data_IF_264450896742
#
_entry.id   IF_264450896742
#
_cell.length_a   1.000
_cell.length_b   1.000
_cell.length_c   1.000
_cell.angle_alpha   90.00
_cell.angle_beta   90.00
_cell.angle_gamma   90.00
#
_symmetry.space_group_name_H-M   'P 1'
#
loop_
_entity.id
_entity.type
_entity.pdbx_description
1 polymer ?
#
# COMPACT_ATOMS: atom_id res chain seq x y z
N UNK A 1 28.77 4.81 23.12
CA UNK A 1 28.79 6.65 23.17
C UNK A 1 29.55 7.06 21.91
N UNK A 2 30.20 6.50 21.04
CA UNK A 2 30.59 7.31 19.92
C UNK A 2 29.88 7.65 19.19
N UNK A 3 28.87 7.04 18.70
CA UNK A 3 27.65 7.20 17.88
C UNK A 3 26.70 7.97 18.87
N UNK A 4 26.40 8.20 19.80
CA UNK A 4 25.56 9.49 20.08
C UNK A 4 26.18 10.85 20.44
N UNK A 5 27.53 10.87 20.25
CA UNK A 5 28.69 11.99 20.26
C UNK A 5 28.14 12.47 18.88
N UNK A 6 28.48 11.03 18.24
CA UNK A 6 28.31 11.93 16.30
C UNK A 6 26.59 12.28 15.93
N UNK A 7 25.88 11.49 16.93
CA UNK A 7 24.44 12.30 16.51
C UNK A 7 24.35 13.47 17.10
N UNK A 8 24.41 13.83 17.96
CA UNK A 8 24.54 14.78 19.15
C UNK A 8 25.52 15.82 17.94
N UNK A 9 26.70 15.64 17.03
CA UNK A 9 27.38 16.60 16.72
C UNK A 9 26.76 16.97 15.17
N UNK A 10 26.20 16.42 14.73
CA UNK A 10 25.18 16.44 13.73
C UNK A 10 24.05 16.89 13.57
N UNK A 11 23.39 16.40 15.23
CA UNK A 11 22.34 17.39 14.89
C UNK A 11 22.57 18.89 15.56
N UNK A 12 24.01 19.30 16.42
CA UNK A 12 24.04 20.30 16.69
C UNK A 12 25.14 21.22 15.89
N UNK A 13 25.37 20.78 14.88
CA UNK A 13 26.22 21.75 13.97
C UNK A 13 26.74 23.21 13.92
N UNK A 14 25.31 23.81 14.22
CA UNK A 14 25.13 25.50 14.44
C UNK A 14 25.41 25.68 16.07
N UNK A 15 25.38 24.97 17.37
CA UNK A 15 25.38 25.11 18.51
C UNK A 15 26.34 24.91 19.36
N UNK A 16 27.11 25.94 19.83
CA UNK A 16 28.00 25.39 20.95
C UNK A 16 27.71 24.31 22.24
N UNK A 17 27.01 23.80 22.15
CA UNK A 17 26.00 22.75 23.23
C UNK A 17 27.29 21.86 23.30
N UNK A 18 27.98 21.44 24.62
CA UNK A 18 28.17 20.15 24.50
C UNK A 18 27.90 18.71 25.08
N UNK A 19 27.97 17.70 24.63
CA UNK A 19 27.23 16.51 24.59
C UNK A 19 27.74 16.26 26.55
N UNK A 20 26.45 16.50 27.21
CA UNK A 20 27.05 16.15 28.54
C UNK A 20 26.30 14.71 29.02
N UNK A 21 26.11 14.20 28.39
CA UNK A 21 25.92 12.64 28.77
C UNK A 21 26.58 11.67 29.32
N UNK A 22 27.39 11.71 30.53
CA UNK A 22 28.39 11.18 31.09
C UNK A 22 28.42 9.59 30.97
N UNK A 23 27.53 8.48 30.61
CA UNK A 23 27.04 7.59 31.09
C UNK A 23 26.00 6.75 30.15
N UNK A 24 26.30 5.27 30.00
CA UNK A 24 24.65 5.25 29.72
C UNK A 24 24.48 3.96 30.98
N UNK A 25 23.28 4.71 31.66
CA UNK A 25 22.78 3.46 32.68
C UNK A 25 22.31 2.16 31.78
N UNK A 26 23.18 1.06 32.05
CA UNK A 26 22.78 -0.67 31.67
C UNK A 26 21.78 -0.63 32.56
N UNK A 27 20.06 -0.59 32.20
CA UNK A 27 19.25 -1.00 32.96
C UNK A 27 19.71 -2.49 32.88
N UNK A 28 19.77 -2.84 33.92
CA UNK A 28 19.94 -4.50 34.05
C UNK A 28 18.33 -5.43 34.09
N UNK A 29 17.57 -4.95 33.57
CA UNK A 29 16.27 -5.01 33.12
C UNK A 29 16.31 -5.21 31.31
N UNK A 30 17.13 -4.41 31.08
CA UNK A 30 17.32 -4.62 29.44
C UNK A 30 16.88 -6.04 28.84
N UNK A 31 18.43 -6.67 29.44
CA UNK A 31 18.71 -7.91 28.54
C UNK A 31 17.36 -9.17 28.86
N UNK A 32 16.27 -8.76 29.56
CA UNK A 32 14.94 -9.30 30.18
C UNK A 32 13.89 -8.78 28.89
N UNK A 33 14.16 -7.61 27.98
CA UNK A 33 13.88 -6.78 27.28
C UNK A 33 14.25 -7.40 25.95
N UNK A 34 15.34 -7.27 25.85
CA UNK A 34 15.75 -8.39 24.25
C UNK A 34 15.40 -9.65 23.69
N UNK A 35 15.24 -9.88 24.91
CA UNK A 35 14.86 -12.09 24.76
C UNK A 35 13.63 -12.21 24.70
N UNK A 36 12.54 -11.43 25.05
CA UNK A 36 10.98 -11.57 25.25
C UNK A 36 10.71 -12.93 24.28
N UNK A 37 10.38 -13.96 25.01
CA UNK A 37 9.60 -14.86 23.81
C UNK A 37 9.03 -14.85 23.03
N UNK A 38 9.06 -15.34 21.67
CA UNK A 38 8.11 -14.62 20.52
C UNK A 38 6.29 -14.45 20.93
N UNK A 39 6.17 -15.29 21.98
CA UNK A 39 4.77 -15.19 22.72
C UNK A 39 4.35 -13.79 23.37
N UNK A 40 5.60 -13.61 24.16
CA UNK A 40 5.43 -12.23 24.94
C UNK A 40 5.13 -10.58 23.86
N UNK A 41 5.92 -11.07 22.52
CA UNK A 41 5.94 -9.87 22.15
C UNK A 41 4.51 -10.11 21.06
N UNK A 42 3.99 -11.14 20.70
CA UNK A 42 2.31 -11.47 20.01
C UNK A 42 1.14 -11.18 20.79
N UNK A 43 1.55 -11.84 22.14
CA UNK A 43 -0.16 -12.03 22.77
C UNK A 43 -0.51 -10.00 23.51
N UNK A 44 0.23 -8.82 23.34
CA UNK A 44 -0.08 -7.70 23.24
C UNK A 44 -0.98 -7.30 21.96
N UNK A 45 -0.55 -7.46 21.04
CA UNK A 45 -1.02 -7.45 19.72
C UNK A 45 -2.67 -7.86 19.58
N UNK A 46 -2.61 -9.14 20.04
CA UNK A 46 -4.04 -9.52 20.20
C UNK A 46 -4.89 -9.10 21.51
N UNK A 47 -4.30 -8.19 22.33
CA UNK A 47 -4.87 -8.20 23.51
C UNK A 47 -5.68 -6.45 23.35
N UNK A 48 -6.77 -5.81 24.13
CA UNK A 48 -7.67 -5.01 23.77
C UNK A 48 -6.55 -3.63 24.22
N UNK A 49 -6.62 -2.69 23.65
CA UNK A 49 -6.96 -1.78 22.69
C UNK A 49 -6.75 -2.30 21.16
N UNK A 50 -5.23 -2.44 21.76
CA UNK A 50 -4.37 -2.55 20.32
C UNK A 50 -5.22 -3.85 19.26
N UNK A 51 -6.02 -5.16 19.54
CA UNK A 51 -6.38 -5.91 19.00
C UNK A 51 -7.52 -5.73 17.74
N UNK A 52 -8.55 -4.09 18.61
CA UNK A 52 -9.27 -4.06 17.26
C UNK A 52 -8.45 -3.34 15.86
N UNK A 53 -7.23 -2.45 15.65
CA UNK A 53 -6.56 -2.03 15.06
C UNK A 53 -5.72 -2.83 14.14
N UNK A 54 -5.60 -4.05 15.08
CA UNK A 54 -4.59 -5.07 14.38
C UNK A 54 -5.86 -6.20 13.40
N UNK A 55 -6.85 -5.85 14.04
CA UNK A 55 -8.13 -6.59 12.84
C UNK A 55 -8.13 -5.63 11.46
N UNK A 56 -8.71 -4.45 12.10
CA UNK A 56 -8.56 -3.65 10.93
C UNK A 56 -7.97 -3.64 10.01
N UNK A 57 -6.46 -3.68 10.25
CA UNK A 57 -5.49 -3.70 9.44
C UNK A 57 -5.50 -5.09 8.31
N UNK A 58 -5.56 -6.07 9.57
CA UNK A 58 -5.47 -7.39 8.55
C UNK A 58 -6.63 -7.35 8.05
N UNK A 59 -7.77 -6.44 7.66
CA UNK A 59 -8.84 -6.75 7.23
C UNK A 59 -8.47 -5.83 6.10
N UNK A 60 -8.31 -4.71 6.03
CA UNK A 60 -6.94 -3.53 4.94
C UNK A 60 -6.70 -4.40 4.34
N UNK A 61 -5.34 -4.95 4.51
CA UNK A 61 -4.84 -6.01 3.78
C UNK A 61 -5.38 -7.19 2.87
N UNK A 62 -6.22 -7.56 3.69
CA UNK A 62 -6.78 -8.65 2.82
C UNK A 62 -7.87 -8.29 1.65
N UNK A 63 -8.42 -6.91 1.75
CA UNK A 63 -9.56 -6.54 0.41
C UNK A 63 -8.68 -5.59 -0.32
N UNK A 64 -7.44 -5.52 -0.05
CA UNK A 64 -6.10 -4.84 -0.84
C UNK A 64 -6.08 -5.89 -1.89
N UNK A 65 -6.69 -6.06 -2.88
CA UNK A 65 -6.94 -7.43 -3.77
C UNK A 65 -6.31 -6.73 -5.16
N UNK A 66 -6.53 -5.54 -5.32
CA UNK A 66 -5.73 -4.81 -6.60
C UNK A 66 -4.46 -5.45 -7.54
N UNK A 67 -3.53 -5.96 -6.79
CA UNK A 67 -2.41 -6.30 -7.06
C UNK A 67 -2.62 -7.86 -7.91
N UNK A 68 -3.71 -8.63 -7.80
CA UNK A 68 -4.14 -9.88 -8.64
C UNK A 68 -4.37 -9.15 -10.09
N UNK A 69 -4.73 -8.51 -10.12
CA UNK A 69 -4.70 -7.56 -11.88
C UNK A 69 -2.95 -7.52 -12.68
N UNK A 70 -2.60 -7.17 -11.17
CA UNK A 70 -1.27 -6.93 -12.29
C UNK A 70 -0.69 -7.98 -12.80
N UNK A 71 -1.22 -9.06 -12.63
CA UNK A 71 -0.66 -10.87 -12.98
C UNK A 71 -0.51 -10.56 -14.54
N UNK A 72 -2.39 -10.03 -14.57
CA UNK A 72 -2.54 -10.23 -16.11
C UNK A 72 -2.06 -8.45 -17.34
N UNK A 73 -1.62 -8.02 -16.15
CA UNK A 73 -1.41 -6.25 -16.85
C UNK A 73 -0.14 -6.68 -18.26
N UNK A 74 0.72 -7.74 -18.64
CA UNK A 74 1.07 -7.89 -19.42
C UNK A 74 0.56 -8.92 -20.76
N UNK A 75 -0.52 -9.73 -20.56
CA UNK A 75 -1.67 -10.15 -20.91
C UNK A 75 -2.42 -8.75 -21.39
N UNK A 76 -2.84 -8.10 -20.91
CA UNK A 76 -3.74 -7.21 -21.46
C UNK A 76 -3.16 -5.94 -22.32
N UNK A 77 -1.69 -6.02 -22.05
CA UNK A 77 -0.37 -5.02 -22.80
C UNK A 77 -0.79 -5.22 -24.18
N UNK A 78 -0.11 -6.71 -24.11
CA UNK A 78 -0.18 -7.41 -25.81
C UNK A 78 -1.78 -7.36 -26.28
N UNK A 79 -2.78 -7.65 -25.77
CA UNK A 79 -4.07 -7.47 -26.37
C UNK A 79 -4.27 -5.90 -26.69
N UNK A 80 -4.22 -5.08 -26.22
CA UNK A 80 -3.69 -3.83 -26.09
C UNK A 80 -3.43 -3.28 -27.83
N UNK A 81 -1.89 -3.72 -27.97
CA UNK A 81 -0.91 -3.91 -28.98
C UNK A 81 -1.77 -4.24 -30.27
N UNK A 82 -1.89 -5.45 -29.92
CA UNK A 82 -2.70 -5.77 -31.25
C UNK A 82 -3.90 -5.25 -31.60
N UNK A 83 -4.82 -4.90 -30.65
CA UNK A 83 -5.99 -3.90 -31.12
C UNK A 83 -5.55 -2.69 -32.22
N UNK A 84 -4.38 -1.91 -31.28
CA UNK A 84 -3.84 -0.28 -32.23
C UNK A 84 -3.57 -1.12 -33.23
N UNK A 85 -2.68 -2.44 -33.94
CA UNK A 85 -2.09 -2.40 -34.90
C UNK A 85 -2.92 -2.70 -35.66
N UNK A 86 -4.10 -3.86 -35.82
CA UNK A 86 -4.85 -4.23 -36.61
C UNK A 86 -6.33 -2.94 -36.61
N UNK A 87 -6.23 -2.06 -35.89
CA UNK A 87 -7.23 -1.11 -36.25
C UNK A 87 -8.74 -1.08 -35.90
N UNK A 88 -9.02 -2.68 -35.44
CA UNK A 88 -10.38 -3.44 -35.21
C UNK A 88 -11.17 -3.20 -34.08
N UNK A 89 -12.28 -3.06 -34.14
CA UNK A 89 -12.86 -3.35 -32.53
C UNK A 89 -12.47 -2.03 -31.80
N UNK A 90 -12.81 -0.84 -31.98
CA UNK A 90 -12.26 0.50 -31.18
C UNK A 90 -13.52 0.19 -30.23
N UNK A 91 -14.11 -0.53 -29.97
CA UNK A 91 -15.62 0.04 -29.24
C UNK A 91 -15.74 -1.66 -28.29
N UNK A 92 -14.64 -2.11 -28.34
CA UNK A 92 -14.91 -2.92 -26.92
C UNK A 92 -14.37 -2.82 -24.87
N UNK A 93 -15.05 -3.31 -24.37
CA UNK A 93 -14.99 -3.32 -22.98
C UNK A 93 -13.63 -3.87 -22.64
N UNK A 94 -12.88 -3.47 -21.44
CA UNK A 94 -11.83 -4.57 -20.66
C UNK A 94 -11.92 -6.38 -21.00
N UNK A 95 -13.06 -6.75 -20.48
CA UNK A 95 -13.35 -8.30 -20.47
C UNK A 95 -13.43 -8.45 -22.01
N UNK A 96 -14.16 -7.40 -23.10
CA UNK A 96 -14.14 -7.56 -24.65
C UNK A 96 -12.61 -8.25 -25.13
N UNK A 97 -11.44 -7.11 -24.41
CA UNK A 97 -10.01 -6.99 -24.80
C UNK A 97 -9.45 -8.53 -24.47
N UNK A 98 -9.59 -9.26 -22.97
CA UNK A 98 -9.27 -10.16 -22.26
C UNK A 98 -9.42 -11.13 -23.10
N UNK A 99 -10.99 -11.53 -23.41
CA UNK A 99 -11.32 -12.82 -23.77
C UNK A 99 -11.33 -12.87 -25.50
N UNK A 100 -10.80 -11.84 -26.05
CA UNK A 100 -10.34 -12.12 -27.22
C UNK A 100 -9.34 -13.42 -27.72
N UNK A 101 -10.24 -14.52 -28.30
CA UNK A 101 -9.11 -15.45 -28.68
C UNK A 101 -8.04 -15.28 -29.95
N UNK A 102 -6.51 -15.40 -29.73
CA UNK A 102 -5.23 -15.45 -30.44
C UNK A 102 -6.03 -16.18 -31.35
N UNK A 103 -6.02 -15.71 -32.68
CA UNK A 103 -6.03 -16.56 -33.83
C UNK A 103 -4.51 -17.32 -34.03
N UNK A 104 -5.01 -18.98 -33.82
CA UNK A 104 -3.83 -20.03 -34.19
C UNK A 104 -2.74 -19.46 -35.14
N UNK A 105 -1.87 -18.37 -34.55
CA UNK A 105 -0.56 -18.37 -35.62
C UNK A 105 0.23 -19.39 -35.47
N UNK A 106 0.61 -20.45 -36.47
CA UNK A 106 1.13 -21.65 -36.95
C UNK A 106 2.66 -21.50 -36.71
N UNK A 107 3.28 -20.25 -36.82
CA UNK A 107 4.72 -19.71 -36.89
C UNK A 107 5.15 -19.19 -35.39
N UNK A 108 4.09 -19.03 -34.52
CA UNK A 108 4.45 -17.92 -33.14
C UNK A 108 4.96 -18.62 -32.32
N UNK A 109 6.04 -18.74 -32.17
CA UNK A 109 6.62 -19.59 -30.55
C UNK A 109 6.13 -19.29 -29.45
N UNK A 110 5.85 -20.59 -28.73
CA UNK A 110 4.89 -19.89 -28.02
C UNK A 110 5.44 -19.62 -26.82
N UNK A 111 4.75 -18.40 -26.05
CA UNK A 111 5.57 -17.39 -25.28
C UNK A 111 6.37 -16.60 -25.26
N UNK A 112 6.36 -15.96 -26.82
CA UNK A 112 7.43 -14.94 -27.30
C UNK A 112 6.54 -14.00 -26.87
N UNK A 113 6.65 -12.78 -25.80
CA UNK A 113 6.03 -11.14 -25.31
C UNK A 113 6.50 -10.49 -26.68
N UNK A 114 5.58 -9.39 -26.79
CA UNK A 114 6.01 -8.54 -27.79
C UNK A 114 6.95 -7.43 -27.11
N UNK A 115 8.22 -7.18 -27.49
CA UNK A 115 8.67 -6.07 -27.13
C UNK A 115 7.58 -4.86 -26.80
N UNK A 116 6.79 -4.25 -27.39
CA UNK A 116 6.08 -3.73 -27.40
C UNK A 116 4.93 -3.44 -26.24
N UNK A 117 4.41 -4.94 -25.49
CA UNK A 117 4.02 -5.12 -24.55
C UNK A 117 4.70 -4.87 -23.42
N UNK A 118 6.20 -5.19 -23.55
CA UNK A 118 6.96 -5.10 -22.28
C UNK A 118 6.99 -3.30 -21.98
N UNK A 119 7.45 -2.67 -22.66
CA UNK A 119 7.48 -1.01 -22.65
C UNK A 119 6.49 -0.86 -22.20
N UNK A 120 4.92 -1.01 -23.05
CA UNK A 120 4.15 -0.52 -22.17
C UNK A 120 3.84 -0.84 -20.41
N UNK A 121 4.33 -1.96 -19.90
CA UNK A 121 4.71 -2.81 -18.49
C UNK A 121 5.47 -1.99 -18.16
N UNK A 122 6.39 -1.35 -18.49
CA UNK A 122 7.46 -0.80 -18.05
C UNK A 122 7.18 1.02 -17.71
N UNK A 123 6.39 1.42 -18.93
CA UNK A 123 5.61 2.71 -18.61
C UNK A 123 4.72 2.75 -17.86
N UNK A 124 4.12 1.77 -17.11
CA UNK A 124 2.99 1.84 -16.18
C UNK A 124 3.73 2.02 -14.90
N UNK A 125 4.61 0.78 -14.89
CA UNK A 125 5.24 0.81 -13.79
C UNK A 125 6.35 2.30 -13.54
N UNK A 126 6.85 3.17 -14.12
CA UNK A 126 7.09 3.87 -14.58
C UNK A 126 5.98 4.84 -13.64
N UNK A 127 4.86 5.23 -14.31
CA UNK A 127 3.49 6.09 -13.85
C UNK A 127 3.42 5.66 -12.42
N UNK A 128 3.28 4.17 -12.16
CA UNK A 128 2.69 4.30 -10.47
C UNK A 128 4.20 4.62 -9.86
N UNK A 129 4.95 4.65 -10.19
CA UNK A 129 5.99 4.99 -9.20
C UNK A 129 6.37 7.18 -9.22
N UNK A 130 5.95 7.46 -10.02
CA UNK A 130 5.53 9.03 -10.16
C UNK A 130 4.35 9.42 -9.03
N UNK A 131 3.00 9.10 -9.45
CA UNK A 131 2.15 8.28 -8.56
C UNK A 131 2.41 8.08 -7.31
N UNK A 132 3.10 7.21 -7.17
CA UNK A 132 3.52 7.42 -5.57
C UNK A 132 4.19 8.40 -4.87
N UNK A 133 5.70 9.05 -5.53
CA UNK A 133 6.08 10.08 -5.40
C UNK A 133 5.02 11.49 -5.01
N UNK A 134 4.07 11.48 -5.64
CA UNK A 134 2.86 12.83 -5.57
C UNK A 134 1.76 11.86 -4.24
N UNK A 135 1.76 10.94 -4.26
CA UNK A 135 0.59 10.91 -3.31
C UNK A 135 1.71 11.15 -2.02
N UNK A 136 2.90 10.57 -1.85
CA UNK A 136 3.88 10.48 -0.74
C UNK A 136 3.98 12.11 -0.19
N UNK A 137 4.03 13.31 -1.45
CA UNK A 137 4.01 14.29 -1.13
C UNK A 137 2.92 15.35 -0.49
N UNK A 138 1.66 14.61 -1.06
CA UNK A 138 0.65 15.12 -0.20
C UNK A 138 0.04 14.41 0.96
N UNK A 139 0.56 13.69 1.21
CA UNK A 139 -0.09 12.64 2.66
C UNK A 139 0.29 13.98 3.75
N UNK A 140 1.65 14.61 3.97
CA UNK A 140 1.98 15.88 4.70
C UNK A 140 0.90 17.11 4.76
N UNK A 141 0.01 16.98 3.73
CA UNK A 141 -0.68 18.07 3.70
C UNK A 141 -2.39 17.58 4.10
N UNK A 142 -3.08 16.43 3.29
CA UNK A 142 -4.45 15.34 3.52
C UNK A 142 -4.30 14.96 4.56
N UNK A 143 -2.85 14.14 5.48
CA UNK A 143 -3.27 12.99 6.39
C UNK A 143 -3.34 11.62 5.51
N UNK A 144 -3.11 10.66 6.97
CA UNK A 144 -2.41 9.67 6.58
C UNK A 144 -4.09 8.88 6.34
N UNK A 145 -5.17 8.77 6.86
CA UNK A 145 -6.04 8.60 6.87
C UNK A 145 -7.27 9.41 5.51
N UNK A 146 -7.23 10.42 5.58
CA UNK A 146 -8.06 10.93 4.19
C UNK A 146 -7.14 10.75 3.02
N UNK A 147 -6.23 10.52 2.61
CA UNK A 147 -4.96 9.93 1.59
C UNK A 147 -5.33 8.40 1.31
N UNK A 148 -5.69 8.06 2.32
CA UNK A 148 -6.23 6.10 2.03
C UNK A 148 -7.12 6.53 1.62
N UNK A 149 -8.73 7.48 1.98
CA UNK A 149 -10.18 7.24 1.34
C UNK A 149 -9.90 7.68 0.07
N UNK A 150 -9.68 8.78 -0.03
CA UNK A 150 -9.41 9.24 -1.16
C UNK A 150 -8.92 8.31 -2.30
N UNK A 151 -7.79 7.82 -2.27
CA UNK A 151 -7.06 7.03 -3.21
C UNK A 151 -7.96 5.69 -3.64
N UNK A 152 -8.63 4.93 -2.07
CA UNK A 152 -9.33 3.80 -2.34
C UNK A 152 -10.85 3.78 -3.33
N UNK A 153 -11.16 4.87 -2.86
CA UNK A 153 -12.04 5.52 -3.38
C UNK A 153 -12.18 6.27 -5.05
N UNK A 154 -11.51 6.74 -5.41
CA UNK A 154 -11.16 7.11 -6.43
C UNK A 154 -10.62 5.54 -7.61
N UNK A 155 -9.65 5.10 -7.24
CA UNK A 155 -9.68 3.45 -7.50
C UNK A 155 -10.45 2.50 -7.66
N UNK A 156 -11.24 2.74 -7.28
CA UNK A 156 -12.52 1.41 -6.57
C UNK A 156 -13.36 2.13 -7.54
N UNK A 157 -13.59 3.33 -7.56
CA UNK A 157 -14.71 3.83 -8.32
C UNK A 157 -14.02 3.56 -9.83
N UNK A 158 -12.97 3.68 -10.53
CA UNK A 158 -12.02 3.20 -11.99
C UNK A 158 -12.03 2.11 -11.98
N UNK A 159 -12.31 0.95 -10.96
CA UNK A 159 -12.39 -0.17 -11.23
C UNK A 159 -13.80 -0.72 -11.94
N UNK A 160 -14.64 -0.18 -11.37
CA UNK A 160 -16.18 -0.09 -11.63
C UNK A 160 -16.55 0.20 -13.23
N UNK A 161 -15.81 1.54 -13.28
CA UNK A 161 -16.10 2.02 -14.81
C UNK A 161 -15.72 1.37 -15.72
N UNK A 162 -14.50 0.56 -15.34
CA UNK A 162 -13.52 -0.27 -16.69
C UNK A 162 -14.23 -0.76 -17.45
N UNK A 163 -15.19 -1.40 -17.32
CA UNK A 163 -16.17 -1.94 -17.98
C UNK A 163 -17.56 -1.53 -18.50
N UNK A 164 -17.71 -0.65 -17.70
CA UNK A 164 -18.78 0.25 -18.37
C UNK A 164 -18.60 1.23 -19.73
N UNK A 165 -17.06 0.99 -20.00
CA UNK A 165 -16.95 2.27 -21.17
C UNK A 165 -16.40 1.71 -22.30
N UNK A 166 -17.22 1.61 -23.34
CA UNK A 166 -16.88 0.58 -24.43
C UNK A 166 -16.11 1.20 -25.20
N UNK A 167 -14.93 1.39 -25.21
CA UNK A 167 -13.51 2.04 -25.48
C UNK A 167 -12.44 2.00 -24.63
N UNK A 168 -11.64 1.31 -25.94
CA UNK A 168 -10.48 0.38 -25.72
C UNK A 168 -9.45 1.40 -25.06
N UNK A 169 -9.33 2.88 -25.18
CA UNK A 169 -8.38 3.45 -24.64
C UNK A 169 -9.02 3.75 -23.28
N UNK A 170 -10.22 4.41 -23.00
CA UNK A 170 -10.61 4.44 -21.84
C UNK A 170 -10.41 3.69 -21.19
N UNK A 171 -11.11 2.32 -21.12
CA UNK A 171 -10.64 1.42 -20.36
C UNK A 171 -9.44 0.82 -19.96
N UNK A 172 -8.17 1.36 -20.89
CA UNK A 172 -6.87 1.26 -20.43
C UNK A 172 -6.39 2.29 -19.49
N UNK A 173 -6.85 3.54 -19.50
CA UNK A 173 -6.78 4.61 -18.59
C UNK A 173 -7.21 4.06 -17.52
N UNK A 174 -8.48 3.60 -17.15
CA UNK A 174 -9.53 3.34 -15.90
C UNK A 174 -8.58 2.11 -15.41
N UNK A 175 -7.72 1.02 -16.48
CA UNK A 175 -7.09 -0.12 -15.70
C UNK A 175 -5.80 0.60 -15.18
N UNK A 176 -5.19 1.19 -15.63
CA UNK A 176 -3.78 2.09 -15.01
C UNK A 176 -4.33 2.60 -14.03
N UNK A 177 -5.50 3.49 -13.59
CA UNK A 177 -5.90 4.18 -12.59
C UNK A 177 -6.30 3.20 -11.53
N UNK A 178 -7.09 2.24 -11.66
CA UNK A 178 -7.08 1.03 -10.94
C UNK A 178 -5.57 0.82 -10.12
N UNK A 179 -4.44 0.23 -11.36
CA UNK A 179 -3.70 0.01 -10.61
C UNK A 179 -2.69 1.00 -9.65
N UNK A 180 -3.06 1.90 -9.77
CA UNK A 180 -2.75 3.17 -8.82
C UNK A 180 -2.82 2.33 -7.39
N UNK A 181 -4.03 1.96 -7.39
CA UNK A 181 -4.33 1.39 -5.59
C UNK A 181 -3.46 0.18 -5.09
N UNK A 182 -2.66 -0.19 -5.50
CA UNK A 182 -1.80 -0.53 -5.29
C UNK A 182 -0.23 0.24 -4.38
N UNK A 183 -0.40 1.29 -4.39
CA UNK A 183 -0.05 2.16 -3.35
C UNK A 183 -0.15 2.49 -2.27
N UNK A 184 -1.58 2.29 -2.13
CA UNK A 184 -2.46 2.19 -0.64
C UNK A 184 -1.53 1.19 0.31
N UNK A 185 -1.01 0.00 -0.12
CA UNK A 185 -0.40 -0.68 0.74
C UNK A 185 0.87 0.00 1.44
N UNK A 186 1.78 1.52 0.98
CA UNK A 186 2.70 1.73 1.32
C UNK A 186 2.16 2.69 2.71
N UNK A 187 0.24 3.40 2.54
CA UNK A 187 -0.11 4.26 3.14
C UNK A 187 -0.70 3.45 4.38
N UNK A 188 -1.06 2.16 4.32
CA UNK A 188 -1.38 1.31 5.38
C UNK A 188 -0.09 1.27 6.28
N UNK A 189 1.15 0.66 5.65
CA UNK A 189 2.48 0.57 6.46
C UNK A 189 2.73 2.32 7.59
N UNK A 190 2.40 2.88 7.18
CA UNK A 190 2.54 4.44 7.42
C UNK A 190 1.69 4.87 8.73
N UNK A 191 -0.10 4.09 8.65
CA UNK A 191 -0.52 4.36 9.38
C UNK A 191 0.18 3.31 10.78
N UNK A 192 0.29 2.00 10.45
CA UNK A 192 0.82 1.17 11.94
C UNK A 192 1.88 2.05 12.40
N UNK A 193 2.84 2.26 11.49
CA UNK A 193 4.02 2.87 12.28
C UNK A 193 3.60 3.78 13.30
N UNK A 194 2.53 4.25 12.93
CA UNK A 194 1.98 5.63 13.55
C UNK A 194 0.79 5.12 14.97
N UNK A 195 0.40 3.96 14.76
CA UNK A 195 -0.73 3.41 15.70
C UNK A 195 0.54 2.49 16.89
N UNK A 196 0.81 1.64 16.29
CA UNK A 196 1.55 0.78 16.88
C UNK A 196 2.92 1.26 17.89
N UNK A 197 3.18 0.63 19.16
CA UNK A 197 4.34 1.06 20.14
C UNK A 197 5.56 0.47 19.09
N UNK A 198 6.89 1.19 19.26
CA UNK A 198 8.28 0.89 18.92
C UNK A 198 8.27 -0.11 18.78
N UNK A 199 8.27 -1.32 19.74
CA UNK A 199 8.60 -2.08 20.31
C UNK A 199 7.80 -3.31 19.38
N UNK A 200 6.35 -2.98 19.18
CA UNK A 200 5.68 -3.89 18.42
C UNK A 200 5.75 -3.66 17.06
N UNK A 201 6.43 -2.46 16.71
CA UNK A 201 5.73 -1.94 14.83
C UNK A 201 6.01 -3.12 13.86
N UNK A 202 7.56 -4.09 13.80
CA UNK A 202 7.54 -5.02 13.12
C UNK A 202 6.78 -5.97 12.96
N UNK A 203 6.39 -6.31 14.17
CA UNK A 203 5.36 -7.53 14.55
C UNK A 203 3.93 -7.12 13.83
N UNK A 204 3.43 -5.49 14.14
CA UNK A 204 2.35 -5.09 13.69
C UNK A 204 2.36 -4.93 12.35
N UNK A 205 3.34 -4.96 11.16
CA UNK A 205 3.76 -4.88 9.74
C UNK A 205 3.84 -6.02 9.12
N UNK A 206 4.08 -7.17 9.98
CA UNK A 206 4.58 -8.60 9.23
C UNK A 206 3.38 -9.44 9.76
N UNK A 207 2.40 -9.05 10.46
CA UNK A 207 1.16 -9.86 10.53
C UNK A 207 0.23 -9.62 9.31
N UNK A 208 -0.20 -8.20 9.10
CA UNK A 208 -0.94 -7.81 7.88
C UNK A 208 -0.67 -8.31 6.67
N UNK A 209 0.93 -7.75 6.59
CA UNK A 209 1.45 -8.47 5.63
C UNK A 209 0.95 -9.68 4.75
N UNK A 210 1.49 -10.66 5.93
CA UNK A 210 1.30 -12.08 5.66
C UNK A 210 -0.34 -12.71 5.57
N UNK A 211 -0.91 -12.11 5.78
CA UNK A 211 -2.29 -12.40 5.55
C UNK A 211 -3.08 -11.57 4.20
N UNK A 212 -2.39 -10.75 4.14
CA UNK A 212 -2.61 -10.25 2.89
C UNK A 212 -1.78 -10.55 1.68
N UNK A 213 -0.23 -11.51 1.73
CA UNK A 213 0.12 -11.92 0.51
C UNK A 213 -0.47 -13.65 0.53
N UNK A 214 -1.12 -13.80 2.01
CA UNK A 214 -1.93 -15.33 1.35
C UNK A 214 -3.47 -15.16 0.60
N UNK A 215 -4.18 -13.71 0.89
CA UNK A 215 -5.26 -12.99 0.27
C UNK A 215 -5.08 -13.26 -1.30
N UNK A 216 -3.99 -12.57 -1.97
CA UNK A 216 -3.18 -12.05 -2.74
C UNK A 216 -3.19 -13.21 -3.66
N UNK A 217 -2.55 -14.53 -3.51
CA UNK A 217 -2.67 -16.03 -4.06
C UNK A 217 -3.79 -16.52 -4.24
N UNK A 218 -4.59 -16.25 -3.10
CA UNK A 218 -6.07 -16.49 -3.51
C UNK A 218 -6.66 -16.02 -4.37
N UNK A 219 -6.26 -15.00 -4.23
CA UNK A 219 -7.10 -13.85 -5.69
C UNK A 219 -7.15 -13.97 -6.32
N UNK A 220 -5.85 -14.35 -6.93
CA UNK A 220 -4.81 -14.44 -8.38
C UNK A 220 -5.78 -16.04 -8.75
N UNK A 221 -5.63 -16.77 -7.56
CA UNK A 221 -6.66 -17.91 -8.54
C UNK A 221 -8.46 -17.82 -8.75
N UNK A 222 -8.83 -17.47 -7.79
CA UNK A 222 -10.53 -16.37 -8.31
C UNK A 222 -10.39 -15.66 -9.29
N UNK A 223 -9.70 -14.93 -9.18
CA UNK A 223 -9.73 -14.11 -10.29
C UNK A 223 -9.29 -14.71 -11.81
N UNK A 224 -8.16 -15.78 -12.07
CA UNK A 224 -8.18 -16.56 -12.80
C UNK A 224 -9.52 -17.35 -13.81
N UNK A 225 -10.24 -18.03 -12.86
CA UNK A 225 -11.35 -18.43 -12.70
C UNK A 225 -12.76 -17.85 -13.26
N UNK A 226 -12.77 -16.44 -12.92
CA UNK A 226 -13.65 -15.91 -12.82
C UNK A 226 -13.70 -14.91 -14.48
N UNK A 227 -12.01 -14.48 -14.76
CA UNK A 227 -11.78 -14.12 -16.32
C UNK A 227 -12.02 -15.08 -17.61
N UNK A 228 -12.37 -16.60 -16.90
CA UNK A 228 -12.44 -17.31 -17.83
C UNK A 228 -13.85 -18.06 -17.93
N UNK A 229 -14.76 -17.82 -16.75
CA UNK A 229 -16.15 -17.70 -16.66
C UNK A 229 -17.33 -16.93 -16.89
N UNK A 230 -16.88 -15.57 -16.66
CA UNK A 230 -17.29 -14.52 -15.95
C UNK A 230 -16.97 -13.18 -15.57
N UNK A 231 -15.92 -12.39 -16.99
CA UNK A 231 -14.90 -11.84 -16.29
C UNK A 231 -15.36 -10.60 -15.87
N UNK A 232 -16.54 -9.82 -16.04
CA UNK A 232 -17.04 -8.81 -15.93
C UNK A 232 -17.32 -8.83 -14.40
N UNK A 233 -18.01 -10.16 -13.54
CA UNK A 233 -18.02 -10.40 -12.31
C UNK A 233 -17.19 -10.59 -11.40
N UNK A 234 -15.74 -10.90 -11.87
CA UNK A 234 -14.36 -10.90 -11.38
C UNK A 234 -14.24 -9.41 -10.98
N UNK A 235 -14.08 -8.28 -12.64
CA UNK A 235 -13.95 -7.04 -12.23
C UNK A 235 -14.65 -6.12 -10.66
N UNK A 236 -16.08 -6.47 -11.18
CA UNK A 236 -17.35 -6.00 -10.46
C UNK A 236 -16.57 -6.33 -8.43
N UNK A 237 -16.04 -7.89 -9.08
CA UNK A 237 -16.40 -8.50 -7.24
C UNK A 237 -14.82 -7.52 -6.63
N UNK A 238 -13.63 -7.71 -7.45
CA UNK A 238 -12.42 -7.27 -7.00
C UNK A 238 -12.58 -5.10 -6.62
N UNK A 239 -12.79 -4.98 -7.40
CA UNK A 239 -13.03 -3.33 -7.05
C UNK A 239 -14.32 -2.78 -6.55
N UNK A 240 -14.71 -3.56 -6.11
CA UNK A 240 -16.05 -3.48 -5.06
C UNK A 240 -15.65 -3.69 -3.55
N UNK A 241 -14.75 -4.80 -3.84
CA UNK A 241 -14.27 -5.00 -2.11
C UNK A 241 -13.30 -4.22 -2.30
N UNK A 242 -12.23 -3.43 -3.17
CA UNK A 242 -11.23 -2.65 -2.62
C UNK A 242 -12.23 -1.29 -2.33
N UNK A 243 -13.11 -0.95 -3.01
CA UNK A 243 -14.00 0.55 -3.21
C UNK A 243 -14.79 0.00 -1.49
N UNK A 244 -14.69 -1.15 -0.96
CA UNK A 244 -15.72 -1.47 0.23
C UNK A 244 -14.36 -1.26 1.50
N UNK A 245 -12.99 -1.58 1.18
CA UNK A 245 -12.11 -0.92 1.91
C UNK A 245 -11.82 0.63 2.71
N UNK A 246 -12.08 1.47 1.48
CA UNK A 246 -12.99 2.97 2.27
C UNK A 246 -13.41 3.01 3.79
N UNK A 247 -14.50 2.25 3.17
CA UNK A 247 -15.43 2.24 3.95
C UNK A 247 -14.77 1.94 5.94
N UNK A 248 -14.20 0.66 5.57
CA UNK A 248 -12.99 0.20 7.09
C UNK A 248 -12.24 0.92 6.97
N UNK A 249 -11.26 1.79 6.00
CA UNK A 249 -10.37 2.64 6.32
C UNK A 249 -11.23 4.27 6.95
N UNK A 250 -12.30 4.48 7.25
CA UNK A 250 -13.24 5.35 8.11
C UNK A 250 -12.95 4.87 9.42
N UNK A 251 -12.86 3.81 9.83
CA UNK A 251 -12.77 3.45 11.33
C UNK A 251 -11.93 3.85 11.75
N UNK A 252 -11.01 4.47 11.53
CA UNK A 252 -9.39 4.66 11.72
C UNK A 252 -9.37 5.85 12.15
N UNK A 253 -8.35 6.20 13.62
CA UNK A 253 -8.33 7.61 14.28
C UNK A 253 -7.88 8.32 13.11
N UNK A 254 -7.91 9.22 13.53
CA UNK A 254 -7.43 10.40 12.44
C UNK A 254 -6.43 11.14 13.19
N UNK A 255 -4.97 10.86 11.96
CA UNK A 255 -3.85 11.85 12.56
C UNK A 255 -3.81 12.94 13.48
N UNK A 256 -4.27 14.46 12.89
CA UNK A 256 -4.76 15.23 13.34
C UNK A 256 -5.01 15.02 14.57
N UNK A 257 -5.76 14.06 15.46
CA UNK A 257 -6.71 13.71 16.78
C UNK A 257 -5.37 13.51 17.83
N UNK A 258 -4.34 12.49 16.99
CA UNK A 258 -3.58 11.89 18.12
C UNK A 258 -2.55 12.95 18.18
N UNK A 259 -1.85 13.85 17.32
CA UNK A 259 -0.88 14.93 17.27
C UNK A 259 -1.19 15.68 18.20
N UNK A 260 -2.47 16.15 18.52
CA UNK A 260 -3.32 17.39 19.23
C UNK A 260 -3.20 16.60 20.70
N UNK A 261 -3.59 15.13 20.96
CA UNK A 261 -3.50 14.24 22.29
C UNK A 261 -2.12 13.94 23.06
N UNK A 262 -0.64 14.22 22.15
CA UNK A 262 0.51 14.11 22.70
C UNK A 262 0.40 15.35 23.46
N UNK A 263 1.16 15.28 24.87
CA UNK A 263 1.10 16.21 26.02
C UNK A 263 2.27 16.99 25.05
N UNK A 264 2.36 18.60 24.83
CA UNK A 264 3.39 19.36 24.69
C UNK A 264 5.11 19.02 24.89
N UNK A 265 5.79 18.66 23.98
CA UNK A 265 7.19 18.12 24.63
C UNK A 265 7.25 19.14 25.46
N UNK A 266 7.74 18.72 26.99
CA UNK A 266 8.19 19.39 27.59
C UNK A 266 9.72 19.67 27.66
N UNK A 267 9.50 21.24 27.16
CA UNK A 267 10.77 21.76 26.66
C UNK A 267 10.98 22.29 28.27
N UNK A 268 12.27 21.34 28.74
CA UNK A 268 12.93 21.30 30.25
C UNK A 268 13.52 22.82 30.19
N UNK A 269 13.05 24.19 29.56
CA UNK A 269 13.73 25.46 29.78
C UNK A 269 13.24 26.14 30.71
N UNK A 270 12.00 25.94 30.83
CA UNK A 270 11.46 26.53 32.30
C UNK A 270 11.83 26.80 33.60
N UNK A 271 11.85 24.93 34.13
CA UNK A 271 12.63 24.26 35.44
C UNK A 271 13.78 24.86 35.83
N UNK A 272 14.60 25.09 34.90
CA UNK A 272 15.93 25.44 35.21
C UNK A 272 16.31 26.89 35.85
N UNK A 273 15.05 27.77 34.94
CA UNK A 273 15.47 29.39 35.42
C UNK A 273 14.84 29.75 36.98
N UNK A 274 14.10 28.26 37.10
CA UNK A 274 13.28 28.91 39.18
C UNK A 274 14.23 28.25 40.13
N UNK A 275 15.86 27.87 39.69
CA UNK A 275 16.08 27.29 40.91
C UNK A 275 17.51 27.64 40.99
N UNK A 276 17.48 29.00 40.39
CA UNK A 276 18.85 29.73 40.61
C UNK A 276 19.04 31.03 41.26
#
# INVERSE_FOLDING_TARGET
>A
MDILRTIHRINHLRSKEEFQVKGLLLDDNADNASGGSPKEQIVPLFQHPLLKFTLIMITLFLFQQVGAFLVWLPTIADQFVRILQTGENSDLTMCGIITMETPPNNDAVPCALNETSLLIVLGVAAMQSVANIIISILLGITGRRNMVLVVTALCGVSGILVNLVPNVIGSAILFVVLTVGTVVVGLYTTIIVALFPTHLRALAIALPMTFGRIGTFASIQILNLMLSTSCDAGFYLFSSLFAASAIIASFLPDDRRLIKAAPPAITDEEDIQKNQ
#
